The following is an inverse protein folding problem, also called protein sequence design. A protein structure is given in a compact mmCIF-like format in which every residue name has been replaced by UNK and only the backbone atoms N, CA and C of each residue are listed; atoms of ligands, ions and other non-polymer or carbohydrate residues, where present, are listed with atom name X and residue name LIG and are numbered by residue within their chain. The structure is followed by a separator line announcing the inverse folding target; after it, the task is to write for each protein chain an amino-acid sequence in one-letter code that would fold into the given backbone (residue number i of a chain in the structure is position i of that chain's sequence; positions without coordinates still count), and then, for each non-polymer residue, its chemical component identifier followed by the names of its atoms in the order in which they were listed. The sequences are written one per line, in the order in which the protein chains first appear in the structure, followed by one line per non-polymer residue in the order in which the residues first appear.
data_IF_034026636469
#
_entry.id   IF_034026636469
#
_cell.length_a   1.000
_cell.length_b   1.000
_cell.length_c   1.000
_cell.angle_alpha   90.00
_cell.angle_beta   90.00
_cell.angle_gamma   90.00
#
_symmetry.space_group_name_H-M   'P 1'
#
loop_
_entity.id
_entity.type
_entity.pdbx_description
1 polymer ?
#
# COMPACT_ATOMS: atom_id res chain seq x y z
N UNK A 1 -7.55 -14.72 27.77
CA UNK A 1 -7.71 -15.03 26.75
C UNK A 1 -6.07 -14.86 26.46
N UNK A 2 -5.00 -15.93 27.29
CA UNK A 2 -3.84 -15.88 26.54
C UNK A 2 -3.61 -16.05 25.31
N UNK A 3 -3.14 -15.34 24.07
CA UNK A 3 -3.44 -15.69 22.98
C UNK A 3 -1.72 -16.27 22.89
N UNK A 4 -1.75 -17.27 22.80
CA UNK A 4 -0.33 -18.48 22.75
C UNK A 4 0.49 -17.80 21.91
N UNK A 5 1.39 -17.32 22.17
CA UNK A 5 2.39 -16.61 20.67
C UNK A 5 3.18 -17.86 20.82
N UNK A 6 3.05 -18.58 19.38
CA UNK A 6 3.93 -20.01 19.11
C UNK A 6 4.99 -19.70 19.07
N UNK A 7 5.90 -20.73 19.76
CA UNK A 7 7.34 -20.88 19.47
C UNK A 7 7.82 -20.78 18.37
N UNK A 8 7.95 -19.35 17.53
CA UNK A 8 8.75 -19.26 16.38
C UNK A 8 10.20 -18.80 16.92
N UNK A 9 10.79 -20.03 16.69
CA UNK A 9 12.60 -19.94 16.88
C UNK A 9 13.22 -19.06 16.46
N UNK A 10 12.91 -17.74 16.54
CA UNK A 10 14.03 -16.92 15.49
C UNK A 10 15.31 -17.02 16.00
N UNK A 11 15.95 -17.13 15.29
CA UNK A 11 17.47 -17.14 14.82
C UNK A 11 18.15 -15.77 15.64
N UNK A 12 18.53 -15.88 16.44
CA UNK A 12 19.36 -14.77 17.35
C UNK A 12 20.37 -14.01 16.23
N UNK A 13 19.72 -12.55 15.81
CA UNK A 13 20.75 -12.38 14.70
C UNK A 13 22.00 -11.55 15.38
N UNK A 14 22.38 -12.10 16.35
CA UNK A 14 23.79 -12.61 17.10
C UNK A 14 24.53 -13.23 16.92
N UNK A 15 24.41 -14.52 16.24
CA UNK A 15 24.75 -15.73 15.68
C UNK A 15 25.63 -15.47 14.47
N UNK A 16 24.95 -14.75 13.70
CA UNK A 16 25.27 -14.37 12.26
C UNK A 16 26.74 -13.47 11.86
N UNK A 17 28.05 -14.19 12.08
CA UNK A 17 29.24 -13.71 12.25
C UNK A 17 29.25 -13.15 10.59
N UNK A 18 30.28 -11.79 10.91
CA UNK A 18 30.45 -11.40 9.41
C UNK A 18 30.36 -11.80 8.20
N UNK A 19 30.97 -13.22 7.84
CA UNK A 19 30.89 -14.10 6.72
C UNK A 19 29.47 -14.23 6.46
N UNK A 20 28.31 -14.01 7.10
CA UNK A 20 27.17 -14.41 6.80
C UNK A 20 26.17 -13.16 6.02
N UNK A 21 26.90 -12.04 7.15
CA UNK A 21 26.22 -11.16 6.37
C UNK A 21 27.03 -10.14 5.31
N UNK A 22 28.00 -10.62 4.43
CA UNK A 22 28.38 -10.44 3.07
C UNK A 22 27.29 -10.62 2.06
N UNK A 23 26.42 -11.56 2.35
CA UNK A 23 25.57 -12.62 1.37
C UNK A 23 24.29 -11.43 1.41
N UNK A 24 23.87 -11.02 2.06
CA UNK A 24 22.43 -10.11 1.97
C UNK A 24 23.34 -8.54 1.74
N UNK A 25 24.21 -8.22 2.57
CA UNK A 25 24.84 -6.68 2.01
C UNK A 25 26.29 -6.71 1.48
N UNK A 26 26.54 -6.16 0.58
CA UNK A 26 28.00 -5.82 0.34
C UNK A 26 28.39 -4.39 1.03
N UNK A 27 30.25 -4.76 0.94
CA UNK A 27 30.66 -3.38 1.89
C UNK A 27 30.36 -2.14 1.24
N UNK A 28 29.97 -2.00 0.51
CA UNK A 28 29.06 -0.70 -0.15
C UNK A 28 27.91 -0.20 0.86
N UNK A 29 27.43 -0.97 1.72
CA UNK A 29 26.01 -0.45 1.83
C UNK A 29 25.11 -0.88 0.98
N UNK A 30 25.05 -1.83 0.10
CA UNK A 30 24.07 -1.94 -1.31
C UNK A 30 23.80 -3.75 -0.90
N UNK A 31 22.04 -3.60 -1.39
CA UNK A 31 21.99 -5.13 -1.25
C UNK A 31 22.44 -6.08 -2.07
N UNK A 32 23.01 -7.63 -2.15
CA UNK A 32 23.52 -8.45 -2.49
C UNK A 32 22.32 -8.84 -3.91
N UNK A 33 23.19 -8.73 -5.33
CA UNK A 33 22.21 -9.12 -6.32
C UNK A 33 21.53 -10.48 -6.09
N UNK A 34 22.23 -11.64 -5.95
CA UNK A 34 21.03 -12.75 -5.36
C UNK A 34 20.37 -12.81 -4.33
N UNK A 35 20.34 -11.29 -3.48
CA UNK A 35 19.28 -11.19 -2.47
C UNK A 35 18.23 -10.58 -3.34
N UNK A 36 18.52 -9.72 -3.67
CA UNK A 36 17.64 -8.93 -4.73
C UNK A 36 17.01 -9.36 -5.45
N UNK A 37 17.30 -10.00 -6.45
CA UNK A 37 16.90 -11.13 -7.57
C UNK A 37 15.77 -11.82 -6.39
N UNK A 38 16.35 -12.78 -5.43
CA UNK A 38 15.56 -13.33 -4.46
C UNK A 38 13.97 -12.95 -4.44
N UNK A 39 14.43 -11.47 -3.42
CA UNK A 39 13.11 -10.66 -3.23
C UNK A 39 12.70 -10.05 -4.09
N UNK A 40 12.51 -10.00 -5.45
CA UNK A 40 12.02 -9.38 -6.72
C UNK A 40 10.98 -10.48 -7.21
N UNK A 41 11.77 -11.59 -6.85
CA UNK A 41 10.78 -13.01 -7.21
C UNK A 41 9.51 -13.29 -6.20
N UNK A 42 9.86 -13.28 -5.29
CA UNK A 42 9.01 -13.10 -3.82
C UNK A 42 7.62 -12.20 -3.94
N UNK A 43 8.14 -11.08 -4.52
CA UNK A 43 7.44 -9.91 -4.53
C UNK A 43 6.40 -9.92 -5.60
N UNK A 44 7.27 -10.21 -6.50
CA UNK A 44 6.08 -10.74 -8.37
C UNK A 44 4.98 -11.85 -7.80
N UNK A 45 5.86 -12.78 -6.78
CA UNK A 45 4.55 -13.48 -6.73
C UNK A 45 3.72 -13.36 -5.42
N UNK A 46 3.63 -12.48 -5.04
CA UNK A 46 2.99 -12.07 -3.69
C UNK A 46 1.74 -10.96 -4.65
N UNK A 47 2.64 -10.19 -5.31
CA UNK A 47 1.67 -9.32 -6.24
C UNK A 47 0.99 -9.41 -7.46
N UNK A 48 1.49 -10.76 -7.77
CA UNK A 48 0.09 -11.75 -8.33
C UNK A 48 -0.89 -12.08 -7.43
N UNK A 49 -0.60 -12.61 -6.44
CA UNK A 49 -1.85 -12.94 -5.76
C UNK A 49 -2.92 -12.38 -5.34
N UNK A 50 -2.35 -11.21 -4.97
CA UNK A 50 -2.81 -9.95 -4.73
C UNK A 50 -3.60 -9.48 -5.34
N UNK A 51 -3.33 -9.32 -7.06
CA UNK A 51 -3.95 -9.29 -7.95
C UNK A 51 -5.26 -9.91 -8.60
N UNK A 52 -4.77 -11.12 -7.94
CA UNK A 52 -6.30 -12.41 -8.31
C UNK A 52 -7.34 -12.14 -6.95
N UNK A 53 -6.80 -11.35 -6.08
CA UNK A 53 -7.71 -11.44 -4.45
C UNK A 53 -8.66 -10.30 -5.17
N UNK A 54 -8.38 -8.92 -5.92
CA UNK A 54 -8.99 -7.88 -6.44
C UNK A 54 -9.93 -8.11 -7.02
N UNK A 55 -10.11 -9.47 -7.91
CA UNK A 55 -11.20 -10.25 -8.70
C UNK A 55 -11.87 -10.60 -7.98
N UNK A 56 -12.26 -10.79 -6.78
CA UNK A 56 -12.96 -11.55 -6.27
C UNK A 56 -13.96 -11.02 -5.34
N UNK A 57 -15.07 -10.96 -5.01
CA UNK A 57 -16.67 -10.59 -4.83
C UNK A 57 -16.27 -10.25 -3.12
N UNK A 58 -15.16 -10.64 -2.56
CA UNK A 58 -14.55 -10.16 -0.99
C UNK A 58 -13.77 -8.75 -1.20
N UNK A 59 -12.93 -8.73 -2.17
CA UNK A 59 -12.23 -7.38 -2.71
C UNK A 59 -12.91 -5.92 -3.10
N UNK A 60 -14.01 -6.41 -2.73
CA UNK A 60 -15.41 -5.24 -3.35
C UNK A 60 -16.05 -4.50 -2.33
N UNK A 61 -15.59 -5.05 -0.76
CA UNK A 61 -16.61 -4.43 0.07
C UNK A 61 -16.12 -3.30 0.88
N UNK A 62 -14.78 -3.52 0.99
CA UNK A 62 -14.40 -2.06 2.42
C UNK A 62 -13.27 -1.13 1.34
N UNK A 63 -13.65 0.04 0.88
CA UNK A 63 -12.83 0.95 0.69
C UNK A 63 -11.94 1.87 1.16
N UNK A 64 -11.67 1.18 2.45
CA UNK A 64 -10.61 1.88 2.95
C UNK A 64 -9.05 1.31 2.83
N UNK A 65 -7.90 2.05 3.65
CA UNK A 65 -6.88 1.70 3.23
C UNK A 65 -5.94 0.92 4.11
N UNK A 66 -6.77 0.35 5.11
CA UNK A 66 -6.19 -0.36 6.14
C UNK A 66 -6.74 -1.47 5.73
N UNK A 67 -7.63 -2.22 5.50
CA UNK A 67 -8.23 -3.39 5.13
C UNK A 67 -8.93 -3.52 3.71
N UNK A 68 -9.05 -2.82 3.32
CA UNK A 68 -9.86 -2.10 1.85
C UNK A 68 -9.01 -2.29 0.55
N UNK A 69 -9.48 -2.41 -0.94
CA UNK A 69 -8.98 -2.54 -1.77
C UNK A 69 -8.21 -0.69 -2.19
N UNK A 70 -8.01 0.30 -1.20
CA UNK A 70 -7.46 1.75 -1.23
C UNK A 70 -6.11 0.96 -0.69
N UNK A 71 -5.81 0.29 -0.18
CA UNK A 71 -4.59 -0.23 0.45
C UNK A 71 -4.01 -1.12 -0.43
N UNK A 72 -4.50 -1.77 -1.77
CA UNK A 72 -3.95 -2.49 -2.75
C UNK A 72 -3.57 -1.04 -3.38
N UNK A 73 -4.29 -0.88 -4.09
CA UNK A 73 -4.00 1.12 -4.82
C UNK A 73 -2.99 1.79 -4.43
N UNK A 74 -2.36 1.86 -2.84
CA UNK A 74 -1.37 2.23 -2.72
C UNK A 74 -0.36 1.53 -2.29
N UNK A 75 -0.08 0.58 -2.24
CA UNK A 75 0.73 -0.76 -2.91
C UNK A 75 1.30 -1.19 -3.98
N UNK A 76 0.25 -0.96 -4.90
CA UNK A 76 0.64 -0.53 -6.58
C UNK A 76 0.97 0.83 -6.54
N UNK A 77 0.99 1.77 -5.91
CA UNK A 77 1.51 3.22 -6.27
C UNK A 77 3.12 3.31 -5.44
N UNK A 78 3.10 2.59 -4.65
CA UNK A 78 4.41 2.53 -3.90
C UNK A 78 5.38 1.67 -4.84
N UNK A 79 4.73 0.10 -5.75
CA UNK A 79 5.86 -0.38 -6.58
C UNK A 79 6.02 0.41 -7.58
N UNK A 80 4.92 1.56 -8.33
CA UNK A 80 5.27 2.17 -9.15
C UNK A 80 6.65 3.59 -9.16
N UNK A 81 6.70 3.83 -7.63
CA UNK A 81 7.47 4.73 -7.25
C UNK A 81 9.26 4.21 -7.49
N UNK A 82 8.93 2.62 -7.39
CA UNK A 82 10.29 1.77 -6.84
C UNK A 82 10.35 2.03 -8.65
N UNK A 83 10.11 1.30 -9.17
CA UNK A 83 10.04 0.46 -10.45
C UNK A 83 9.50 1.05 -11.84
N UNK A 84 8.83 2.71 -11.61
CA UNK A 84 8.42 2.95 -12.77
C UNK A 84 6.93 2.67 -13.65
N UNK A 85 6.66 1.37 -13.22
CA UNK A 85 5.87 0.13 -13.93
C UNK A 85 4.64 0.77 -14.02
N UNK A 86 4.43 1.08 -15.48
CA UNK A 86 3.31 1.83 -16.39
C UNK A 86 1.97 0.73 -15.55
N UNK A 87 1.93 -0.16 -15.75
CA UNK A 87 0.87 -0.96 -15.64
C UNK A 87 -0.01 -0.95 -13.35
N UNK A 88 1.12 -1.35 -12.93
CA UNK A 88 1.08 -0.58 -11.36
C UNK A 88 0.26 0.74 -11.25
N UNK A 89 0.70 1.44 -11.96
CA UNK A 89 0.11 2.88 -12.03
C UNK A 89 -1.28 2.80 -12.20
N UNK A 90 -1.81 2.18 -13.39
CA UNK A 90 -2.93 2.25 -14.03
C UNK A 90 -4.16 1.24 -13.09
N UNK A 91 -3.52 0.21 -12.59
CA UNK A 91 -4.23 -0.38 -11.44
C UNK A 91 -4.53 0.37 -9.90
N UNK A 92 -3.75 1.47 -9.68
CA UNK A 92 -3.85 2.24 -8.24
C UNK A 92 -4.81 3.37 -8.89
N UNK A 93 -4.92 3.93 -9.78
CA UNK A 93 -5.84 5.07 -10.51
C UNK A 93 -7.27 4.28 -10.44
N UNK A 94 -7.32 3.05 -11.02
CA UNK A 94 -8.50 2.23 -11.17
C UNK A 94 -9.44 1.79 -9.89
N UNK A 95 -8.34 1.69 -8.90
CA UNK A 95 -8.57 1.12 -7.48
C UNK A 95 -9.34 2.77 -6.57
N UNK A 96 -8.17 3.38 -6.75
CA UNK A 96 -8.74 4.53 -6.31
C UNK A 96 -9.89 5.79 -6.80
N UNK A 97 -10.22 5.56 -8.04
CA UNK A 97 -11.39 6.06 -8.92
C UNK A 97 -12.68 5.37 -8.10
N UNK A 98 -12.50 4.33 -8.11
CA UNK A 98 -13.85 2.97 -7.29
C UNK A 98 -14.05 3.51 -5.73
N UNK A 99 -12.98 3.72 -5.04
CA UNK A 99 -12.91 4.43 -3.60
C UNK A 99 -13.48 5.93 -3.69
N UNK A 100 -13.66 6.59 -4.39
CA UNK A 100 -13.75 7.76 -4.08
C UNK A 100 -15.18 7.94 -4.74
N UNK A 101 -15.74 6.89 -5.30
CA UNK A 101 -16.99 6.82 -5.58
C UNK A 101 -17.76 6.24 -4.24
N UNK A 102 -17.28 5.78 -3.06
CA UNK A 102 -17.82 5.13 -2.33
C UNK A 102 -17.24 5.42 -1.00
N UNK A 103 -17.15 6.62 -0.80
CA UNK A 103 -17.14 7.88 0.61
C UNK A 103 -18.06 8.15 0.93
N UNK A 104 -18.16 7.63 2.48
CA UNK A 104 -19.31 8.05 3.03
C UNK A 104 -19.42 9.23 4.54
N UNK A 105 -18.23 9.95 4.50
CA UNK A 105 -17.58 11.13 4.64
C UNK A 105 -18.17 11.08 6.30
N UNK A 106 -18.42 9.44 6.87
CA UNK A 106 -18.10 9.50 8.45
C UNK A 106 -16.55 9.21 9.04
N UNK A 107 -15.75 9.23 9.01
CA UNK A 107 -14.52 8.67 8.93
C UNK A 107 -13.28 9.64 8.39
N UNK A 108 -12.94 10.38 8.93
CA UNK A 108 -11.44 11.45 8.52
C UNK A 108 -10.24 10.68 8.54
N UNK A 109 -9.93 9.54 9.19
CA UNK A 109 -8.63 8.91 9.20
C UNK A 109 -8.37 8.25 8.00
N UNK A 110 -7.17 8.60 7.64
CA UNK A 110 -6.15 8.12 6.45
C UNK A 110 -6.30 6.51 6.31
N UNK A 111 -6.06 5.61 7.28
CA UNK A 111 -5.73 4.31 7.33
C UNK A 111 -7.55 3.95 7.20
N UNK A 112 -8.54 4.53 8.27
CA UNK A 112 -9.70 3.82 8.18
C UNK A 112 -10.89 4.23 7.63
N UNK A 113 -10.71 6.12 7.06
CA UNK A 113 -11.41 6.43 6.56
C UNK A 113 -11.12 7.27 5.15
N UNK A 114 -12.25 8.24 4.96
CA UNK A 114 -12.17 8.80 3.58
C UNK A 114 -11.14 9.99 3.28
N UNK A 115 -10.14 10.32 4.04
CA UNK A 115 -9.24 10.99 3.78
C UNK A 115 -7.78 10.08 3.65
N UNK A 116 -7.90 8.60 3.57
CA UNK A 116 -7.12 8.07 2.49
C UNK A 116 -7.36 7.86 1.14
N UNK A 117 -8.24 7.28 1.04
CA UNK A 117 -8.66 7.40 -1.01
C UNK A 117 -8.45 9.16 -1.55
N UNK A 118 -9.00 9.86 -0.52
CA UNK A 118 -8.94 11.70 -1.45
C UNK A 118 -7.55 11.83 -1.30
N UNK A 119 -6.71 11.62 -0.38
CA UNK A 119 -5.27 12.09 -0.29
C UNK A 119 -4.50 11.09 -1.60
N UNK A 120 -4.62 9.98 -1.36
CA UNK A 120 -3.98 8.84 -2.93
C UNK A 120 -4.31 9.30 -4.50
N UNK A 121 -5.92 9.58 -4.18
CA UNK A 121 -6.18 10.14 -5.41
C UNK A 121 -5.74 11.08 -5.77
N UNK A 122 -5.68 12.40 -4.64
CA UNK A 122 -4.99 14.05 -5.03
C UNK A 122 -3.82 13.65 -5.83
N UNK A 123 -2.93 12.95 -5.16
CA UNK A 123 -1.20 12.64 -5.29
C UNK A 123 -1.07 12.12 -6.87
N UNK A 124 -1.98 10.68 -7.32
CA UNK A 124 -2.12 10.43 -8.37
C UNK A 124 -2.70 11.15 -9.44
N UNK A 125 -3.93 11.74 -9.09
CA UNK A 125 -4.30 13.20 -10.42
C UNK A 125 -3.08 14.28 -10.72
N UNK A 126 -2.25 14.82 -9.73
CA UNK A 126 -1.55 15.63 -9.42
C UNK A 126 0.25 14.90 -10.43
N UNK A 127 0.25 13.44 -10.50
CA UNK A 127 1.37 13.02 -11.41
C UNK A 127 1.15 13.10 -12.71
N UNK A 128 -0.46 13.01 -13.17
CA UNK A 128 -0.92 12.93 -14.45
C UNK A 128 -0.80 14.23 -15.21
N UNK A 129 -0.41 15.42 -14.24
CA UNK A 129 -1.06 16.74 -14.95
C UNK A 129 -2.80 17.24 -14.42
N UNK A 130 -2.93 16.48 -14.10
CA UNK A 130 -4.59 16.54 -14.76
C UNK A 130 -5.16 17.06 -13.37
N UNK A 131 -5.58 18.59 -13.32
CA UNK A 131 -5.41 19.49 -12.39
C UNK A 131 -7.04 19.71 -12.03
N UNK A 132 -7.80 19.22 -13.18
CA UNK A 132 -9.26 19.44 -13.00
C UNK A 132 -10.28 18.63 -12.37
N UNK A 133 -9.03 17.22 -11.92
CA UNK A 133 -9.55 15.85 -11.33
C UNK A 133 -9.13 16.13 -9.28
N UNK A 134 -8.00 17.65 -9.41
CA UNK A 134 -7.27 18.09 -8.18
C UNK A 134 -8.50 18.84 -7.30
N UNK A 135 -9.79 18.34 -7.55
CA UNK A 135 -10.91 18.81 -6.58
C UNK A 135 -10.86 18.00 -5.39
N UNK A 136 -10.06 16.63 -5.39
CA UNK A 136 -9.35 15.84 -3.95
C UNK A 136 -9.19 16.85 -2.83
N UNK A 137 -8.30 17.57 -3.43
CA UNK A 137 -7.81 18.17 -2.68
C UNK A 137 -8.47 19.42 -1.84
N UNK A 138 -9.11 19.75 -2.54
CA UNK A 138 -10.26 20.80 -1.85
C UNK A 138 -11.50 19.97 -0.86
N UNK A 139 -12.04 18.47 -1.08
CA UNK A 139 -12.44 17.42 -0.56
C UNK A 139 -12.04 17.27 0.79
N UNK A 140 -10.59 17.19 1.16
CA UNK A 140 -9.43 16.45 1.77
C UNK A 140 -9.33 17.85 2.76
N UNK A 141 -9.39 19.06 2.78
CA UNK A 141 -9.58 20.25 3.20
C UNK A 141 -11.16 20.90 3.82
N UNK A 142 -12.42 19.74 3.01
CA UNK A 142 -13.77 20.12 3.68
C UNK A 142 -13.79 18.92 4.57
N UNK A 143 -12.94 18.03 4.62
CA UNK A 143 -13.43 16.79 5.41
C UNK A 143 -13.19 17.59 7.11
N UNK A 144 -14.37 18.05 7.71
CA UNK A 144 -14.33 18.83 8.91
C UNK A 144 -14.67 17.55 10.00
N UNK A 145 -14.04 17.02 10.80
CA UNK A 145 -14.54 16.21 11.95
C UNK A 145 -15.69 16.54 12.08
N UNK A 146 -16.99 16.01 11.79
CA UNK A 146 -18.05 15.69 12.15
C UNK A 146 -17.87 15.05 13.29
N UNK A 147 -17.79 15.47 14.30
CA UNK A 147 -17.91 14.90 16.29
C UNK A 147 -19.86 14.84 15.88
N UNK A 148 -19.44 13.70 15.44
CA UNK A 148 -21.51 13.27 15.77
C UNK A 148 -21.84 12.95 16.84
N UNK A 149 -21.55 13.31 18.21
CA UNK A 149 -21.80 13.13 19.41
C UNK A 149 -22.70 12.17 19.43
N UNK A 150 -22.66 10.83 19.97
CA UNK A 150 -23.85 9.77 19.80
C UNK A 150 -24.51 10.40 21.73
#
# INVERSE_FOLDING_TARGET
IEIGMGDYNYPKLNEIHGSKVSIYVTPYNKLSESFYARTKTVTDQITHLVDGYLYTSRGREDHTIYTGYTGLALTHFLIYRKTKNAPSLEIAKKLTDTAITRLSGDLVSFLTGDAGPLALGTVLYSLDGNLDRSSCCNSVKMLRPTYRVR
#
